data_IF_019641295417
#
_entry.id   IF_019641295417
#
_cell.length_a   1.000
_cell.length_b   1.000
_cell.length_c   1.000
_cell.angle_alpha   90.00
_cell.angle_beta   90.00
_cell.angle_gamma   90.00
#
_symmetry.space_group_name_H-M   'P 1'
#
loop_
_entity.id
_entity.type
_entity.pdbx_description
1 polymer ?
#
# COMPACT_ATOMS: atom_id res chain seq x y z
N UNK A 1 3.68 -15.80 15.96
CA UNK A 1 3.37 -17.30 15.36
C UNK A 1 2.29 -17.51 14.37
N UNK A 2 3.01 -16.76 12.96
CA UNK A 2 1.85 -16.38 11.46
C UNK A 2 2.13 -17.22 10.97
N UNK A 3 3.39 -18.35 10.85
CA UNK A 3 3.93 -19.11 9.61
C UNK A 3 2.77 -19.95 9.11
N UNK A 4 1.34 -20.28 10.01
CA UNK A 4 0.44 -21.32 9.35
C UNK A 4 -0.84 -21.20 8.85
N UNK A 5 -0.58 -19.60 8.48
CA UNK A 5 -1.92 -19.43 7.99
C UNK A 5 -2.39 -19.39 6.36
N UNK A 6 -1.21 -19.95 5.52
CA UNK A 6 -1.44 -19.81 4.04
C UNK A 6 -1.15 -21.14 3.58
N UNK A 7 -1.78 -21.80 2.31
CA UNK A 7 -1.46 -23.14 1.44
C UNK A 7 -0.19 -22.90 0.62
N UNK A 8 0.45 -23.89 0.08
CA UNK A 8 1.79 -23.30 -0.97
C UNK A 8 1.41 -22.90 -2.25
N UNK A 9 -0.06 -22.84 -2.44
CA UNK A 9 -0.17 -22.29 -3.58
C UNK A 9 -0.74 -21.17 -3.31
N UNK A 10 -0.98 -20.62 -2.91
CA UNK A 10 -1.26 -19.02 -1.85
C UNK A 10 -0.39 -18.35 -2.93
N UNK A 11 1.13 -18.60 -2.52
CA UNK A 11 2.40 -17.47 -3.14
C UNK A 11 2.86 -17.65 -4.75
N UNK A 12 2.50 -18.48 -5.38
CA UNK A 12 2.63 -18.76 -6.80
C UNK A 12 1.06 -18.26 -7.22
N UNK A 13 0.00 -18.45 -7.07
CA UNK A 13 -1.42 -17.28 -7.44
C UNK A 13 -1.26 -15.93 -7.23
N UNK A 14 -0.47 -15.68 -6.44
CA UNK A 14 0.02 -13.82 -5.70
C UNK A 14 0.84 -13.40 -6.56
N UNK A 15 2.16 -14.66 -6.66
CA UNK A 15 3.14 -13.87 -7.41
C UNK A 15 2.80 -13.39 -9.30
N UNK A 16 2.06 -14.58 -9.71
CA UNK A 16 1.94 -13.57 -11.54
C UNK A 16 0.95 -12.30 -10.82
N UNK A 17 0.13 -12.09 -10.03
CA UNK A 17 -0.94 -10.71 -10.29
C UNK A 17 -0.02 -9.50 -9.58
N UNK A 18 0.91 -10.07 -8.44
CA UNK A 18 1.97 -9.08 -8.23
C UNK A 18 3.02 -8.48 -8.90
N UNK A 19 3.48 -9.41 -10.02
CA UNK A 19 4.26 -8.74 -10.53
C UNK A 19 3.57 -8.17 -12.38
N UNK A 20 2.48 -8.33 -12.00
CA UNK A 20 1.57 -7.55 -13.26
C UNK A 20 1.64 -6.55 -12.75
N UNK A 21 1.22 -5.79 -11.02
CA UNK A 21 1.04 -5.05 -10.72
C UNK A 21 2.51 -4.16 -10.06
N UNK A 22 3.41 -4.88 -9.92
CA UNK A 22 4.41 -4.35 -9.69
C UNK A 22 5.38 -3.52 -11.31
N UNK A 23 5.25 -4.12 -12.29
CA UNK A 23 5.66 -3.54 -13.36
C UNK A 23 4.76 -2.55 -13.73
N UNK A 24 3.51 -2.33 -13.91
CA UNK A 24 2.74 -1.75 -14.20
C UNK A 24 2.84 -0.09 -13.23
N UNK A 25 2.77 -0.74 -11.81
CA UNK A 25 2.87 0.59 -11.05
C UNK A 25 4.34 1.19 -10.69
N UNK A 26 5.50 -0.02 -11.19
CA UNK A 26 6.77 1.04 -11.12
C UNK A 26 7.06 1.72 -12.47
N UNK A 27 6.37 1.13 -13.72
CA UNK A 27 6.40 2.34 -14.97
C UNK A 27 5.49 3.41 -14.78
N UNK A 28 4.09 3.66 -14.06
CA UNK A 28 3.33 4.43 -14.01
C UNK A 28 4.05 5.92 -12.82
N UNK A 29 5.55 5.43 -12.39
CA UNK A 29 6.49 6.49 -11.48
C UNK A 29 6.65 7.58 -12.45
N UNK A 30 6.60 9.07 -12.06
CA UNK A 30 6.86 10.01 -12.97
C UNK A 30 8.27 9.80 -13.43
N UNK A 31 8.31 10.22 -15.09
CA UNK A 31 9.78 10.24 -15.78
C UNK A 31 10.70 10.74 -15.21
N UNK A 32 11.89 10.77 -14.51
CA UNK A 32 12.48 11.04 -13.88
C UNK A 32 12.70 10.89 -12.55
N UNK A 33 12.05 10.22 -11.63
CA UNK A 33 12.14 9.57 -10.96
C UNK A 33 13.08 8.37 -10.34
N UNK A 34 14.37 9.09 -9.77
CA UNK A 34 15.48 8.23 -9.21
C UNK A 34 15.18 7.39 -8.62
N UNK A 35 15.77 5.85 -9.49
CA UNK A 35 15.23 4.46 -8.47
C UNK A 35 16.04 3.59 -9.34
N UNK A 36 17.31 4.12 -9.10
CA UNK A 36 18.57 3.14 -8.71
C UNK A 36 18.85 2.33 -8.02
N UNK A 37 18.57 2.62 -6.86
CA UNK A 37 18.53 1.88 -5.61
C UNK A 37 17.33 1.86 -5.10
N UNK A 38 16.47 0.83 -4.56
CA UNK A 38 15.42 0.65 -4.79
C UNK A 38 15.29 -0.21 -2.62
N UNK A 39 14.84 0.38 -1.94
CA UNK A 39 14.13 -0.91 -0.84
C UNK A 39 12.73 -1.19 -0.75
N UNK A 40 12.36 -2.22 -0.40
CA UNK A 40 11.09 -2.49 0.07
C UNK A 40 11.21 -3.28 1.24
N UNK A 41 9.87 -2.31 2.06
CA UNK A 41 9.90 -2.89 3.31
C UNK A 41 8.47 -3.38 3.75
N UNK A 42 8.81 -4.82 4.33
CA UNK A 42 7.32 -5.93 3.71
C UNK A 42 7.37 -6.80 2.58
N UNK A 43 8.46 -6.65 2.19
CA UNK A 43 9.00 -7.76 0.49
C UNK A 43 8.31 -8.61 0.22
N UNK A 44 7.67 -9.31 1.11
CA UNK A 44 7.36 -10.75 1.03
C UNK A 44 8.40 -11.72 0.19
N UNK A 45 8.22 -12.39 -0.93
CA UNK A 45 9.21 -12.58 -1.79
C UNK A 45 9.77 -12.33 -2.62
N UNK A 46 9.77 -10.60 -2.75
CA UNK A 46 10.64 -9.62 -3.28
C UNK A 46 10.42 -9.68 -4.86
N UNK A 47 8.95 -9.78 -5.05
CA UNK A 47 8.35 -9.55 -6.42
C UNK A 47 8.44 -8.13 -6.93
N UNK A 48 8.73 -6.96 -5.73
CA UNK A 48 8.43 -5.75 -6.54
C UNK A 48 9.96 -5.24 -6.79
N UNK A 49 10.65 -5.68 -5.80
CA UNK A 49 12.52 -6.19 -6.10
C UNK A 49 12.92 -6.92 -7.34
N UNK A 50 12.41 -7.64 -7.80
CA UNK A 50 12.34 -8.01 -9.05
C UNK A 50 12.10 -7.54 -9.95
N UNK A 51 11.10 -7.04 -9.73
CA UNK A 51 10.85 -5.95 -11.12
C UNK A 51 10.86 -4.71 -11.41
N UNK A 52 11.47 -3.85 -9.95
CA UNK A 52 12.60 -3.03 -10.00
C UNK A 52 13.72 -3.49 -10.85
N UNK A 53 14.41 -4.59 -10.56
CA UNK A 53 16.33 -4.82 -11.17
C UNK A 53 15.92 -5.38 -12.89
N UNK A 54 14.40 -5.52 -13.15
CA UNK A 54 13.98 -6.17 -14.31
C UNK A 54 13.94 -5.11 -15.09
N UNK A 55 13.69 -3.83 -14.34
CA UNK A 55 13.52 -2.17 -15.35
C UNK A 55 15.09 -1.55 -15.09
N UNK A 56 15.52 -1.72 -14.56
CA UNK A 56 17.07 -1.04 -14.33
C UNK A 56 17.59 -0.89 -13.09
N UNK A 57 16.70 -1.07 -11.67
CA UNK A 57 17.59 -0.58 -10.42
C UNK A 57 18.75 -1.16 -10.41
N UNK A 58 19.76 -0.85 -10.22
CA UNK A 58 21.45 -1.32 -9.49
C UNK A 58 21.35 -1.90 -8.43
N UNK A 59 20.55 -2.02 -7.10
CA UNK A 59 20.55 -2.08 -5.86
C UNK A 59 18.94 -2.53 -5.69
N UNK A 60 18.67 -3.76 -4.87
CA UNK A 60 17.81 -4.03 -4.33
C UNK A 60 17.77 -4.56 -2.83
N UNK A 61 16.94 -3.77 -1.83
CA UNK A 61 17.05 -4.06 -0.41
C UNK A 61 16.10 -4.28 0.05
N UNK A 62 15.56 -6.00 0.63
CA UNK A 62 14.44 -5.98 1.27
C UNK A 62 14.50 -5.78 2.57
N UNK A 63 13.21 -5.69 3.38
CA UNK A 63 12.85 -6.14 4.91
C UNK A 63 11.78 -7.00 4.99
N UNK A 64 11.70 -8.30 5.44
CA UNK A 64 10.66 -9.24 5.73
C UNK A 64 10.81 -9.54 7.13
N UNK A 65 9.40 -10.26 7.65
CA UNK A 65 9.75 -11.30 9.06
C UNK A 65 10.41 -12.27 8.72
N UNK A 66 10.89 -13.02 9.62
CA UNK A 66 11.72 -14.11 10.34
C UNK A 66 11.45 -15.30 9.18
N UNK A 67 9.84 -15.01 8.58
CA UNK A 67 9.62 -16.78 7.87
C UNK A 67 9.54 -16.76 6.79
N UNK A 68 10.41 -15.46 5.74
CA UNK A 68 10.94 -15.69 4.78
C UNK A 68 12.23 -15.97 4.31
N UNK A 69 12.81 -17.07 3.95
CA UNK A 69 14.22 -16.92 3.53
C UNK A 69 14.61 -16.68 2.46
N UNK A 70 15.75 -16.33 2.03
CA UNK A 70 16.51 -16.08 1.12
C UNK A 70 16.33 -17.13 -0.18
N UNK A 71 16.50 -18.20 0.17
CA UNK A 71 15.99 -19.37 -1.37
C UNK A 71 14.50 -18.57 -1.80
N UNK A 72 13.55 -18.13 -1.21
CA UNK A 72 12.02 -17.98 -1.49
C UNK A 72 12.75 -16.53 -2.19
N UNK A 73 13.67 -16.06 -2.38
CA UNK A 73 13.05 -14.53 -2.98
C UNK A 73 13.30 -14.73 -4.49
N UNK A 74 13.11 -13.87 -5.00
CA UNK A 74 12.16 -13.64 -6.82
C UNK A 74 13.61 -13.30 -7.78
N UNK A 75 14.40 -13.09 -6.61
CA UNK A 75 15.86 -12.94 -7.73
C UNK A 75 16.95 -12.54 -6.65
N UNK A 76 17.89 -12.97 -6.83
CA UNK A 76 19.44 -13.65 -5.87
C UNK A 76 19.85 -12.33 -5.69
N UNK A 77 19.58 -11.57 -6.75
CA UNK A 77 20.80 -9.59 -6.27
C UNK A 77 19.93 -9.32 -5.35
N UNK A 78 18.86 -9.47 -4.96
CA UNK A 78 17.95 -9.07 -3.90
C UNK A 78 18.43 -8.95 -2.25
N UNK A 79 18.81 -7.99 -1.81
CA UNK A 79 19.98 -8.26 -0.35
C UNK A 79 18.99 -8.13 0.38
N UNK A 80 18.65 -9.09 1.26
CA UNK A 80 17.63 -9.31 2.43
C UNK A 80 17.88 -9.43 3.42
N UNK A 81 16.87 -9.06 4.94
CA UNK A 81 17.21 -8.70 6.03
C UNK A 81 15.81 -8.65 6.81
N UNK A 82 15.75 -10.51 7.51
CA UNK A 82 14.71 -10.14 8.37
C UNK A 82 14.75 -9.34 9.74
N UNK A 83 13.44 -9.06 9.79
CA UNK A 83 13.03 -8.22 11.13
C UNK A 83 11.70 -8.22 11.40
N UNK A 84 11.63 -7.79 12.35
CA UNK A 84 10.01 -7.25 13.38
C UNK A 84 10.03 -6.31 12.63
N UNK A 85 8.77 -5.81 11.66
CA UNK A 85 8.39 -4.32 11.20
C UNK A 85 7.75 -3.81 12.30
N UNK A 86 7.32 -5.03 13.60
CA UNK A 86 6.41 -3.49 14.72
C UNK A 86 7.80 -3.20 15.56
N UNK A 87 9.16 -3.31 15.33
CA UNK A 87 10.28 -2.57 15.52
C UNK A 87 10.43 -1.79 14.85
N UNK A 88 11.29 -0.78 15.38
CA UNK A 88 12.26 0.51 14.58
C UNK A 88 13.34 -0.43 13.40
N UNK A 89 13.42 -0.68 12.17
CA UNK A 89 14.17 -0.75 11.55
C UNK A 89 15.68 0.38 10.82
N UNK A 90 16.56 -0.20 10.46
CA UNK A 90 17.35 0.82 9.75
C UNK A 90 18.00 -0.30 8.08
N UNK A 91 17.95 0.84 7.46
CA UNK A 91 18.55 0.14 5.92
C UNK A 91 19.99 1.24 5.14
N UNK A 92 20.28 1.10 4.01
CA UNK A 92 20.86 1.40 3.42
C UNK A 92 19.74 3.29 2.83
N UNK A 93 20.39 3.91 2.36
CA UNK A 93 19.95 5.09 2.19
C UNK A 93 19.64 4.53 0.57
N UNK A 94 18.45 4.68 -0.27
CA UNK A 94 17.99 4.39 -1.48
C UNK A 94 17.41 5.57 -2.05
N UNK A 95 17.51 5.79 -3.52
CA UNK A 95 16.24 6.51 -4.19
C UNK A 95 14.64 6.45 -3.89
N UNK A 96 14.37 5.52 -4.24
CA UNK A 96 13.05 4.62 -3.85
C UNK A 96 12.94 3.49 -2.79
N UNK A 97 12.27 4.39 -2.30
CA UNK A 97 11.57 2.74 -0.79
C UNK A 97 10.08 2.59 -1.37
N UNK A 98 9.80 1.19 -0.79
CA UNK A 98 8.13 0.53 -1.24
C UNK A 98 8.00 0.53 0.20
N UNK A 99 6.46 0.31 0.70
CA UNK A 99 5.71 -0.46 1.36
C UNK A 99 4.18 -0.70 1.38
N UNK A 100 4.15 -1.51 0.78
CA UNK A 100 2.47 -1.41 -0.69
C UNK A 100 1.68 -2.82 0.70
N UNK A 101 1.02 -2.22 1.22
CA UNK A 101 0.00 -3.42 1.90
C UNK A 101 0.53 -4.14 3.03
N UNK A 102 1.38 -2.86 3.96
CA UNK A 102 1.87 -3.49 4.95
C UNK A 102 1.70 -2.74 6.26
N UNK A 103 1.65 -1.66 6.30
CA UNK A 103 1.21 -0.76 7.10
C UNK A 103 0.01 -0.55 8.36
N UNK A 104 -1.28 -1.40 7.58
CA UNK A 104 -2.14 -1.77 8.30
C UNK A 104 -2.21 -2.91 8.84
N UNK A 105 -1.23 -4.10 8.94
CA UNK A 105 -1.25 -5.09 9.66
C UNK A 105 -0.48 -4.37 11.14
N UNK A 106 0.43 -3.52 11.12
CA UNK A 106 0.96 -3.08 12.21
C UNK A 106 0.32 -2.11 13.10
N UNK A 107 0.88 -2.00 14.10
CA UNK A 107 0.07 -1.65 15.94
C UNK A 107 -0.69 -0.27 15.22
N UNK A 108 -1.54 0.66 15.65
CA UNK A 108 -1.61 2.07 15.54
C UNK A 108 -0.13 2.66 16.09
N UNK A 109 0.07 2.32 17.15
CA UNK A 109 1.25 3.22 17.89
C UNK A 109 2.34 3.27 17.05
N UNK A 110 2.23 2.06 15.93
CA UNK A 110 3.92 2.12 15.05
C UNK A 110 3.76 2.93 14.40
N UNK A 111 2.47 3.93 13.88
CA UNK A 111 2.66 4.35 12.49
C UNK A 111 3.51 5.26 12.34
N UNK A 112 3.72 6.48 13.61
CA UNK A 112 4.20 7.71 13.69
C UNK A 112 6.18 7.30 12.80
N UNK A 113 6.43 6.05 14.02
CA UNK A 113 8.16 5.15 13.75
C UNK A 113 8.03 5.14 12.40
N UNK A 114 7.47 4.36 12.14
CA UNK A 114 7.67 3.58 10.90
C UNK A 114 7.34 4.26 9.77
N UNK A 115 6.75 5.47 9.71
CA UNK A 115 6.94 6.46 8.61
C UNK A 115 8.35 7.08 8.97
N UNK A 116 8.73 7.39 9.91
CA UNK A 116 10.30 7.76 10.16
C UNK A 116 11.31 7.27 9.72
N UNK A 117 11.06 5.94 9.86
CA UNK A 117 11.88 5.02 9.29
C UNK A 117 11.68 5.01 7.99
N UNK A 118 11.14 4.89 7.27
CA UNK A 118 10.98 5.04 5.66
C UNK A 118 11.09 6.59 4.85
N UNK A 119 10.84 7.44 5.92
CA UNK A 119 11.46 8.66 5.65
C UNK A 119 12.79 9.16 5.96
N UNK A 120 13.68 8.11 6.58
CA UNK A 120 15.22 8.24 6.56
C UNK A 120 15.77 7.60 5.81
N UNK A 121 14.76 6.17 4.55
CA UNK A 121 15.93 5.55 3.87
C UNK A 121 15.56 6.00 2.24
N UNK A 122 14.92 7.18 2.07
CA UNK A 122 14.87 7.29 1.00
C UNK A 122 13.59 9.18 0.63
N UNK A 123 14.28 9.40 -0.24
CA UNK A 123 13.29 10.99 -0.85
C UNK A 123 12.16 10.64 -1.17
N UNK A 124 12.03 9.49 -2.07
CA UNK A 124 10.99 9.13 -2.40
C UNK A 124 10.04 7.95 -2.11
N UNK A 125 8.92 7.51 -1.74
CA UNK A 125 8.32 6.56 -1.00
C UNK A 125 6.78 6.44 -2.05
N UNK A 126 6.94 4.80 -2.19
CA UNK A 126 5.58 4.33 -2.98
C UNK A 126 5.12 3.76 -1.61
N UNK A 127 3.90 4.07 -1.27
CA UNK A 127 3.12 3.97 0.24
C UNK A 127 1.72 3.33 -0.25
N UNK A 128 1.25 2.29 0.35
CA UNK A 128 -0.20 1.62 0.28
C UNK A 128 -0.49 1.20 1.84
N UNK A 129 -1.72 1.63 2.52
CA UNK A 129 -1.86 0.63 3.87
C UNK A 129 -3.52 0.35 3.31
N UNK A 130 -4.04 -0.83 3.90
CA UNK A 130 -5.35 -0.69 3.44
C UNK A 130 -6.59 0.63 4.72
N UNK A 131 -7.38 1.20 3.77
CA UNK A 131 -8.44 2.05 4.58
C UNK A 131 -9.52 1.26 5.14
N UNK A 132 -10.40 1.86 6.48
CA UNK A 132 -10.94 1.47 7.25
C UNK A 132 -12.29 0.89 6.62
N UNK A 133 -12.34 -0.03 6.90
CA UNK A 133 -13.42 -1.56 6.11
C UNK A 133 -12.92 -2.50 5.06
N UNK A 134 -11.70 -1.84 4.83
CA UNK A 134 -10.72 -2.69 3.78
C UNK A 134 -11.00 -4.44 3.81
N UNK A 135 -10.76 -4.55 5.45
CA UNK A 135 -10.59 -5.49 5.91
C UNK A 135 -9.19 -6.45 5.17
N UNK A 136 -8.94 -7.69 5.74
CA UNK A 136 -8.09 -8.05 5.64
C UNK A 136 -7.44 -9.36 6.68
N UNK A 137 -6.78 -10.41 6.47
CA UNK A 137 -6.13 -11.20 7.56
C UNK A 137 -5.04 -10.57 8.37
N UNK A 138 -5.25 -10.53 9.79
CA UNK A 138 -4.21 -9.54 10.59
C UNK A 138 -4.10 -7.91 10.29
N UNK A 139 -5.27 -7.41 9.79
CA UNK A 139 -5.03 -5.93 9.66
C UNK A 139 -5.46 -5.45 11.23
N UNK A 140 -4.90 -4.42 11.85
CA UNK A 140 -4.95 -3.89 13.07
C UNK A 140 -5.29 -2.38 12.91
N UNK A 141 -4.44 -1.66 11.91
CA UNK A 141 -4.58 -0.52 11.76
C UNK A 141 -4.86 0.21 10.64
N UNK A 142 -5.66 -0.33 9.78
CA UNK A 142 -6.41 0.14 8.89
C UNK A 142 -7.21 2.08 8.77
N UNK A 143 -6.32 2.87 8.03
CA UNK A 143 -6.44 4.33 7.97
C UNK A 143 -6.20 4.69 6.67
N UNK A 144 -7.18 5.85 6.73
CA UNK A 144 -7.50 6.60 5.75
C UNK A 144 -5.95 7.04 4.99
N UNK A 145 -5.74 7.59 3.77
CA UNK A 145 -4.75 7.46 2.99
C UNK A 145 -4.49 9.45 3.61
N UNK A 146 -5.22 10.19 3.71
CA UNK A 146 -4.76 11.14 4.41
C UNK A 146 -4.41 11.14 5.70
N UNK A 147 -4.65 10.44 6.20
CA UNK A 147 -4.64 10.28 8.02
C UNK A 147 -2.67 9.76 7.55
N UNK A 148 -2.36 9.52 6.77
CA UNK A 148 -0.87 8.77 6.36
C UNK A 148 -0.19 9.67 5.89
N UNK A 149 -0.86 10.53 4.98
CA UNK A 149 -0.36 11.72 4.47
C UNK A 149 0.15 12.69 6.01
N UNK A 150 -0.89 12.94 7.05
CA UNK A 150 -0.80 13.81 7.75
C UNK A 150 0.79 13.30 8.75
N UNK A 151 1.00 12.02 8.62
CA UNK A 151 2.69 11.36 9.42
C UNK A 151 3.40 11.80 8.70
N UNK A 152 3.31 11.56 7.08
CA UNK A 152 4.93 11.57 5.96
C UNK A 152 4.66 13.38 6.04
N UNK A 153 3.79 14.35 6.20
CA UNK A 153 3.89 15.79 6.19
C UNK A 153 4.76 15.93 7.59
N UNK A 154 4.77 15.21 8.55
CA UNK A 154 5.92 15.41 9.97
C UNK A 154 6.79 15.36 9.47
N UNK A 155 7.38 14.18 8.82
CA UNK A 155 8.63 14.25 8.09
C UNK A 155 9.13 15.21 6.77
N UNK A 156 8.20 16.30 6.71
CA UNK A 156 8.98 17.03 5.60
C UNK A 156 8.58 16.78 4.17
N UNK A 157 7.26 14.88 3.71
CA UNK A 157 7.10 14.53 2.54
C UNK A 157 5.31 15.26 2.42
N UNK A 158 5.23 15.18 1.24
CA UNK A 158 3.72 15.73 0.54
C UNK A 158 2.78 14.55 -0.41
N UNK A 159 2.15 14.28 -0.25
CA UNK A 159 1.52 13.05 -1.10
C UNK A 159 1.49 13.71 -2.68
N UNK A 160 1.54 13.10 -3.34
CA UNK A 160 1.25 12.80 -5.02
C UNK A 160 0.50 11.59 -5.71
N UNK A 161 -0.88 12.42 -5.89
CA UNK A 161 -1.52 10.78 -5.92
C UNK A 161 -1.72 10.80 -7.89
N UNK A 162 -0.37 10.80 -8.20
CA UNK A 162 0.11 10.46 -9.92
C UNK A 162 -0.25 8.79 -10.28
N UNK A 163 -0.25 8.04 -9.04
CA UNK A 163 -0.41 6.51 -9.18
C UNK A 163 -1.45 6.13 -9.73
N UNK A 164 -2.81 6.50 -8.78
CA UNK A 164 -4.17 6.08 -8.63
C UNK A 164 -4.54 6.10 -10.51
N UNK A 165 -4.40 7.78 -10.52
CA UNK A 165 -5.16 7.65 -12.11
C UNK A 165 -5.29 6.77 -13.17
N UNK A 166 -3.84 6.48 -13.32
CA UNK A 166 -2.83 5.96 -14.78
C UNK A 166 -3.50 3.97 -14.06
N UNK A 167 -3.91 3.53 -12.78
CA UNK A 167 -4.23 2.06 -12.46
C UNK A 167 -5.32 1.71 -12.52
N UNK A 168 -6.21 3.12 -12.38
CA UNK A 168 -7.37 2.91 -11.88
C UNK A 168 -8.58 1.55 -12.30
N UNK A 169 -8.19 1.42 -13.82
CA UNK A 169 -9.46 0.77 -14.85
C UNK A 169 -7.90 -0.49 -14.89
N UNK A 170 -7.24 -0.59 -14.39
CA UNK A 170 -6.18 -1.31 -14.75
C UNK A 170 -6.81 -3.33 -14.12
N UNK A 171 -8.18 -3.99 -14.60
CA UNK A 171 -8.25 -4.86 -13.53
C UNK A 171 -7.46 -6.17 -13.51
N UNK A 172 -6.12 -6.19 -14.00
CA UNK A 172 -5.10 -7.14 -13.81
C UNK A 172 -4.75 -6.71 -12.24
N UNK A 173 -4.41 -5.42 -11.95
CA UNK A 173 -3.85 -5.06 -10.57
C UNK A 173 -5.04 -5.42 -10.24
N UNK A 174 -4.59 -5.69 -8.59
CA UNK A 174 -5.83 -6.23 -7.56
C UNK A 174 -6.11 -4.89 -6.84
N UNK A 175 -7.10 -4.40 -6.89
CA UNK A 175 -8.72 -3.77 -5.97
C UNK A 175 -7.41 -2.44 -5.61
N UNK A 176 -6.87 -2.94 -4.61
CA UNK A 176 -6.45 -2.66 -3.02
C UNK A 176 -5.18 -1.55 -3.54
N UNK A 177 -4.04 -2.35 -4.29
CA UNK A 177 -3.37 -1.40 -5.43
C UNK A 177 -3.82 -0.11 -5.66
N UNK A 178 -4.67 -0.08 -6.44
CA UNK A 178 -5.37 0.65 -7.38
C UNK A 178 -6.37 1.56 -6.66
N UNK A 179 -6.27 1.65 -5.30
CA UNK A 179 -7.03 1.89 -4.12
C UNK A 179 -5.92 3.17 -3.16
N UNK A 180 -4.94 1.91 -2.83
CA UNK A 180 -4.21 2.67 -1.93
C UNK A 180 -2.95 3.34 -1.68
N UNK A 181 -2.09 3.15 -3.65
CA UNK A 181 -1.13 3.49 -3.85
C UNK A 181 -0.74 4.78 -4.01
N UNK A 182 0.21 5.57 -3.05
CA UNK A 182 0.50 7.23 -3.13
C UNK A 182 1.58 7.02 -2.87
N UNK A 183 2.72 7.95 -3.72
CA UNK A 183 4.04 8.65 -4.07
C UNK A 183 4.08 9.84 -2.88
N UNK A 184 4.83 9.67 -2.08
CA UNK A 184 5.28 10.65 -1.33
C UNK A 184 7.00 11.34 -1.38
N UNK A 185 6.60 12.34 -1.76
CA UNK A 185 8.55 13.15 -1.57
C UNK A 185 8.80 13.77 -0.76
N UNK A 186 9.68 13.85 -0.50
CA UNK A 186 9.95 15.39 0.06
C UNK A 186 10.65 16.86 -1.22
N UNK A 187 10.46 17.45 -0.88
CA UNK A 187 10.52 19.17 -1.20
C UNK A 187 11.58 19.03 -2.33
N UNK A 188 12.59 18.54 -2.53
CA UNK A 188 13.53 18.79 -3.50
C UNK A 188 13.46 18.13 -4.46
N UNK A 189 13.01 16.45 -4.27
CA UNK A 189 12.76 15.75 -5.38
C UNK A 189 10.97 16.09 -6.09
N UNK A 190 10.39 16.55 -5.36
CA UNK A 190 9.35 17.26 -6.35
C UNK A 190 9.39 18.74 -6.55
N UNK A 191 10.71 19.33 -6.39
CA UNK A 191 10.71 20.34 -7.12
C UNK A 191 11.17 20.23 -8.82
N UNK A 192 12.41 19.23 -8.15
CA UNK A 192 13.31 18.45 -9.70
C UNK A 192 12.03 17.51 -10.69
N UNK A 193 11.17 16.94 -10.12
CA UNK A 193 10.18 16.86 -11.31
C UNK A 193 8.60 17.18 -11.45
N UNK A 194 8.96 18.58 -10.93
CA UNK A 194 7.61 19.72 -11.43
C UNK A 194 6.17 19.37 -10.91
N UNK A 195 6.17 18.41 -9.39
CA UNK A 195 4.93 17.59 -8.98
C UNK A 195 4.68 18.50 -8.11
N UNK A 196 3.11 18.79 -8.70
CA UNK A 196 2.13 19.73 -7.76
C UNK A 196 1.83 18.37 -6.81
N UNK A 197 1.85 19.04 -5.19
CA UNK A 197 1.21 17.83 -4.42
C UNK A 197 -0.47 17.77 -4.32
N UNK A 198 -0.95 16.62 -4.07
CA UNK A 198 -2.75 16.28 -4.04
C UNK A 198 -3.03 17.11 -2.96
N UNK A 199 -3.94 17.79 -2.23
CA UNK A 199 -4.57 17.71 -1.28
C UNK A 199 -4.94 16.17 -0.06
N UNK A 200 -4.69 16.45 0.97
CA UNK A 200 -4.82 15.03 1.83
C UNK A 200 -6.44 14.90 1.85
N UNK A 201 -7.14 16.19 1.65
CA UNK A 201 -8.84 15.42 1.62
C UNK A 201 -9.33 14.84 0.00
N UNK A 202 -8.48 15.27 -0.71
CA UNK A 202 -8.56 14.23 -2.06
C UNK A 202 -7.82 12.95 -2.18
N UNK A 203 -7.41 12.33 -1.06
CA UNK A 203 -6.42 11.34 -1.03
C UNK A 203 -7.77 9.67 -0.52
N UNK A 204 -8.63 10.81 0.13
CA UNK A 204 -9.11 9.87 0.39
C UNK A 204 -10.70 9.03 -0.47
N UNK A 205 -10.05 7.79 -1.04
CA UNK A 205 -11.10 7.48 -2.09
C UNK A 205 -11.84 5.83 -1.26
N UNK A 206 -12.67 5.32 -1.87
CA UNK A 206 -13.03 3.89 -2.26
C UNK A 206 -13.32 3.77 -3.65
N UNK A 207 -12.56 2.67 -3.82
CA UNK A 207 -12.69 2.35 -5.11
C UNK A 207 -13.77 1.26 -5.87
N UNK A 208 -14.47 1.57 -6.85
CA UNK A 208 -15.78 0.67 -7.05
C UNK A 208 -15.77 -0.96 -6.61
N UNK A 209 -14.51 -1.47 -7.08
CA UNK A 209 -14.20 -2.55 -6.37
C UNK A 209 -15.27 -2.99 -5.27
N UNK A 210 -14.56 -2.06 -4.03
CA UNK A 210 -14.19 -2.43 -2.48
C UNK A 210 -16.14 -1.85 -2.35
N UNK A 211 -16.61 -0.96 -3.05
CA UNK A 211 -17.75 -0.46 -2.86
C UNK A 211 -18.90 -1.77 -3.10
N UNK A 212 -18.93 -2.07 -4.21
CA UNK A 212 -19.59 -3.31 -4.71
C UNK A 212 -19.75 -4.42 -3.99
N UNK A 213 -18.40 -4.57 -3.38
CA UNK A 213 -18.11 -5.92 -2.07
C UNK A 213 -19.35 -5.76 -0.97
N UNK A 214 -18.99 -4.13 -0.51
CA UNK A 214 -19.62 -3.83 0.67
C UNK A 214 -21.36 -3.96 0.38
N UNK A 215 -21.55 -3.60 -0.71
CA UNK A 215 -23.01 -3.56 -1.10
C UNK A 215 -23.36 -4.92 -1.03
N UNK A 216 -22.48 -5.87 -1.43
CA UNK A 216 -22.80 -7.50 -1.32
C UNK A 216 -22.87 -7.67 -0.15
N UNK A 217 -22.57 -7.47 0.73
CA UNK A 217 -22.29 -7.78 1.68
C UNK A 217 -23.12 -7.54 2.57
N UNK A 218 -23.55 -6.32 2.49
CA UNK A 218 -24.72 -5.89 3.04
C UNK A 218 -26.29 -6.71 2.87
N UNK A 219 -26.49 -7.09 1.48
CA UNK A 219 -27.44 -7.32 1.09
C UNK A 219 -27.24 -9.10 1.56
N UNK A 220 -26.24 -9.74 1.49
CA UNK A 220 -26.08 -10.84 2.67
C UNK A 220 -26.96 -10.83 4.43
N UNK A 221 -26.51 -9.52 4.68
CA UNK A 221 -26.64 -9.65 5.92
C UNK A 221 -27.96 -8.74 6.33
N UNK A 222 -28.83 -8.87 4.82
CA UNK A 222 -30.80 -8.39 4.83
C UNK A 222 -30.59 -6.70 5.36
N UNK A 223 -29.36 -5.78 5.12
CA UNK A 223 -29.32 -4.67 5.77
C UNK A 223 -30.16 -3.52 4.76
N UNK A 224 -31.02 -3.11 5.71
CA UNK A 224 -31.93 -2.32 4.26
C UNK A 224 -31.15 -0.96 4.26
N UNK A 225 -31.42 -0.45 3.24
CA UNK A 225 -30.85 1.27 2.93
C UNK A 225 -31.13 2.52 3.99
N UNK A 226 -31.03 2.84 4.16
CA UNK A 226 -31.46 3.95 5.13
C UNK A 226 -32.85 5.17 5.02
N UNK A 227 -32.95 5.06 3.70
CA UNK A 227 -34.18 5.33 3.12
C UNK A 227 -35.33 4.56 2.88
N UNK A 228 -34.78 3.14 2.99
CA UNK A 228 -35.70 1.86 3.37
C UNK A 228 -36.37 2.07 4.96
N UNK A 229 -35.67 1.87 5.94
CA UNK A 229 -35.94 2.11 7.21
C UNK A 229 -36.55 3.50 7.48
N UNK A 230 -36.33 4.51 6.62
CA UNK A 230 -36.71 5.69 7.33
C UNK A 230 -38.45 5.99 6.41
N UNK A 231 -38.45 5.29 5.56
CA UNK A 231 -39.97 5.02 4.97
C UNK A 231 -41.05 4.19 5.49
N UNK A 232 -40.01 2.74 5.71
CA UNK A 232 -40.95 1.97 7.28
C UNK A 232 -41.45 2.52 7.92
N UNK A 233 -40.74 3.26 8.95
CA UNK A 233 -40.57 4.39 10.11
C UNK A 233 -41.70 5.28 10.08
N UNK A 234 -41.71 6.31 8.56
CA UNK A 234 -43.00 6.89 8.37
C UNK A 234 -44.37 6.34 8.12
N UNK A 235 -44.26 5.08 7.38
CA UNK A 235 -45.79 4.35 7.20
C UNK A 235 -46.07 3.72 8.57
N UNK A 236 -45.74 3.37 9.53
CA UNK A 236 -45.76 3.26 11.25
C UNK A 236 -46.30 3.99 11.83
N UNK A 237 -45.92 4.98 11.66
CA UNK A 237 -46.06 6.38 12.10
C UNK A 237 -47.28 7.03 11.84
N UNK A 238 -47.64 6.85 10.37
CA UNK A 238 -49.24 7.26 9.84
C UNK A 238 -49.99 6.13 10.27
N UNK A 239 -49.55 4.85 11.11
CA UNK A 239 -50.92 3.50 11.19
C UNK A 239 -51.05 4.26 12.59
N UNK A 240 -50.50 4.66 13.39
CA UNK A 240 -50.99 4.72 14.70
C UNK A 240 -51.77 6.44 15.02
#
# INVERSE_FOLDING_TARGET
MIAALYPADFYQNRRTHTAHAASRILAALPPGLPRRSVADIGCGTGTWLAAALETGAGTAFGIEGDWVTPDMLDDTRIVFAPQDLEQPFTGPRVDLALSLEVAEHLSPARAESFVADLAALAPAILFSAAIPGQGGVGHLNEQWQSWWAGHFASHGYRAYDVIRPVIWTDEAIPAWYRQNAVLYLDAATATALSLMPTAPSLLDKVHPAFWNRANRELRYANALPESEVLRRQAEAAQQQ
#
